data_IF_518699344406
#
_entry.id   IF_518699344406
#
_cell.length_a   1.000
_cell.length_b   1.000
_cell.length_c   1.000
_cell.angle_alpha   90.00
_cell.angle_beta   90.00
_cell.angle_gamma   90.00
#
_symmetry.space_group_name_H-M   'P 1'
#
loop_
_entity.id
_entity.type
_entity.pdbx_description
1 polymer ?
#
# COMPACT_ATOMS: atom_id res chain seq x y z
N UNK A 1 -15.62 7.29 7.31
CA UNK A 1 -15.14 5.97 7.94
C UNK A 1 -14.35 6.07 9.37
N UNK A 2 -13.98 7.41 9.91
CA UNK A 2 -12.94 7.32 10.72
C UNK A 2 -14.08 7.34 12.48
N UNK A 3 -14.72 7.60 12.12
CA UNK A 3 -16.14 7.97 13.28
C UNK A 3 -16.67 6.36 13.55
N UNK A 4 -16.89 5.53 12.59
CA UNK A 4 -17.39 4.46 12.38
C UNK A 4 -16.87 3.45 13.38
N UNK A 5 -17.30 2.33 14.10
CA UNK A 5 -16.77 1.22 15.23
C UNK A 5 -16.57 -0.07 13.86
N UNK A 6 -17.63 0.01 12.91
CA UNK A 6 -17.51 -1.25 11.80
C UNK A 6 -17.97 -0.64 10.60
N UNK A 7 -18.16 -1.57 9.51
CA UNK A 7 -18.27 -1.12 8.16
C UNK A 7 -18.73 -2.23 7.89
N UNK A 8 -20.10 -1.98 7.06
CA UNK A 8 -20.86 -2.96 6.64
C UNK A 8 -21.30 -2.38 5.19
N UNK A 9 -21.40 -2.92 3.93
CA UNK A 9 -21.92 -2.50 2.60
C UNK A 9 -22.01 -3.37 2.18
N UNK A 10 -23.30 -2.99 1.21
CA UNK A 10 -24.61 -3.84 0.44
C UNK A 10 -23.66 -4.57 -0.85
N UNK A 11 -22.52 -3.42 -1.37
CA UNK A 11 -21.59 -3.54 -2.89
C UNK A 11 -20.55 -3.45 -2.58
N UNK A 12 -19.71 -3.75 -3.12
CA UNK A 12 -18.17 -3.80 -3.20
C UNK A 12 -17.37 -5.14 -2.86
N UNK A 13 -16.01 -5.77 -3.32
CA UNK A 13 -15.16 -6.56 -2.92
C UNK A 13 -14.39 -6.67 -1.28
N UNK A 14 -13.53 -7.13 -1.40
CA UNK A 14 -12.75 -7.16 -0.38
C UNK A 14 -11.29 -6.31 -0.94
N UNK A 15 -11.38 -6.14 -1.92
CA UNK A 15 -10.51 -5.12 -2.29
C UNK A 15 -10.92 -3.80 -2.72
N UNK A 16 -12.40 -3.59 -2.30
CA UNK A 16 -13.28 -2.15 -1.88
C UNK A 16 -12.66 -1.14 -1.53
N UNK A 17 -12.40 -0.38 -1.99
CA UNK A 17 -11.53 1.51 -1.15
C UNK A 17 -12.35 0.90 0.77
N UNK A 18 -13.46 0.97 0.84
CA UNK A 18 -14.04 0.52 2.10
C UNK A 18 -13.36 -0.35 2.90
N UNK A 19 -13.16 -1.82 2.10
CA UNK A 19 -12.36 -2.86 2.89
C UNK A 19 -11.01 -2.55 3.22
N UNK A 20 -10.48 -1.70 1.97
CA UNK A 20 -9.16 -1.34 2.09
C UNK A 20 -8.49 -0.60 3.51
N UNK A 21 -9.53 1.01 3.48
CA UNK A 21 -9.11 1.72 4.60
C UNK A 21 -9.94 1.09 5.70
N UNK A 22 -10.64 0.09 5.79
CA UNK A 22 -11.30 -0.17 7.25
C UNK A 22 -9.90 -1.35 7.80
N UNK A 23 -8.99 -1.96 6.86
CA UNK A 23 -8.17 -3.00 7.34
C UNK A 23 -6.91 -1.91 7.96
N UNK A 24 -6.94 -0.41 6.92
CA UNK A 24 -5.65 0.13 7.52
C UNK A 24 -5.90 0.46 8.46
N UNK A 25 -7.33 0.68 9.38
CA UNK A 25 -7.95 1.47 10.68
C UNK A 25 -7.63 0.09 11.97
N UNK A 26 -8.13 -1.30 10.88
CA UNK A 26 -7.88 -2.24 12.07
C UNK A 26 -9.76 -2.26 12.40
N UNK A 27 -10.49 -1.67 11.73
CA UNK A 27 -11.94 -1.57 12.05
C UNK A 27 -12.52 -3.01 11.29
N UNK A 28 -13.57 -3.82 12.03
CA UNK A 28 -14.31 -5.23 11.21
C UNK A 28 -15.07 -4.05 10.11
N UNK A 29 -15.09 -4.89 9.00
CA UNK A 29 -15.66 -4.56 7.76
C UNK A 29 -16.13 -5.62 7.33
N UNK A 30 -17.51 -5.69 6.92
CA UNK A 30 -18.19 -6.74 6.26
C UNK A 30 -18.64 -6.70 4.76
N UNK A 31 -17.70 -6.61 3.26
CA UNK A 31 -18.47 -6.01 2.22
C UNK A 31 -19.08 -6.57 1.20
N UNK A 32 -19.68 -6.23 0.29
CA UNK A 32 -20.50 -7.02 -0.26
C UNK A 32 -21.50 -7.78 -0.14
N UNK A 33 -22.27 -7.17 1.04
CA UNK A 33 -23.66 -8.16 1.58
C UNK A 33 -24.44 -7.87 0.57
N UNK A 34 -24.38 -8.34 -0.45
CA UNK A 34 -25.97 -8.32 -1.73
C UNK A 34 -27.27 -8.68 -0.68
N UNK A 35 -27.32 -9.10 0.20
CA UNK A 35 -28.48 -9.42 0.89
C UNK A 35 -29.53 -8.15 1.57
N UNK A 36 -28.45 -7.47 1.50
CA UNK A 36 -28.75 -5.83 2.47
C UNK A 36 -29.15 -4.81 1.14
N UNK A 37 -30.81 -4.50 1.86
CA UNK A 37 -31.46 -3.72 0.93
C UNK A 37 -31.65 -2.54 1.93
N UNK A 38 -31.05 -1.82 1.51
CA UNK A 38 -30.99 -0.43 2.80
C UNK A 38 -31.81 0.82 1.66
N UNK A 39 -32.63 1.35 2.36
CA UNK A 39 -33.54 2.49 2.13
C UNK A 39 -32.83 3.73 3.18
N UNK A 40 -32.49 4.67 2.14
CA UNK A 40 -31.73 5.64 3.19
C UNK A 40 -32.71 6.99 2.72
N UNK A 41 -34.10 6.98 2.44
CA UNK A 41 -34.88 7.96 2.96
C UNK A 41 -35.88 7.86 4.19
N UNK A 42 -36.10 5.99 3.89
CA UNK A 42 -36.57 5.88 5.97
C UNK A 42 -35.70 5.00 7.03
N UNK A 43 -34.13 5.34 6.82
CA UNK A 43 -32.89 5.39 7.11
C UNK A 43 -33.07 4.01 8.06
N UNK A 44 -33.40 2.86 7.44
CA UNK A 44 -33.62 1.74 7.64
C UNK A 44 -32.93 0.63 6.32
N UNK A 45 -32.50 -1.10 7.11
CA UNK A 45 -32.12 -2.01 5.72
C UNK A 45 -32.43 -3.16 6.64
N UNK A 46 -33.16 -3.81 5.37
CA UNK A 46 -33.62 -5.14 5.83
C UNK A 46 -33.03 -6.23 4.74
N UNK A 47 -32.78 -7.30 5.18
CA UNK A 47 -32.36 -8.60 4.32
C UNK A 47 -33.74 -9.66 3.75
N UNK A 48 -33.27 -9.73 2.41
CA UNK A 48 -34.14 -10.44 1.90
C UNK A 48 -34.77 -11.60 2.19
N UNK A 49 -34.05 -11.93 2.89
CA UNK A 49 -34.24 -13.63 3.79
C UNK A 49 -35.22 -13.15 4.62
N UNK A 50 -34.53 -12.17 5.91
CA UNK A 50 -35.28 -11.96 6.91
C UNK A 50 -36.00 -10.59 7.07
N UNK A 51 -37.34 -10.78 7.70
CA UNK A 51 -38.24 -9.88 8.31
C UNK A 51 -37.68 -8.79 8.91
N UNK A 52 -36.29 -8.99 9.39
CA UNK A 52 -35.91 -8.36 10.75
C UNK A 52 -35.19 -6.79 9.96
N UNK A 53 -36.04 -5.77 9.90
CA UNK A 53 -35.75 -4.58 9.76
C UNK A 53 -35.00 -3.58 11.11
N UNK A 54 -33.47 -3.16 10.26
CA UNK A 54 -32.24 -2.41 11.30
C UNK A 54 -33.14 -0.97 10.79
N UNK A 55 -33.14 -0.23 12.03
CA UNK A 55 -33.11 1.09 11.41
C UNK A 55 -31.99 2.09 12.28
N UNK A 56 -31.83 3.33 12.03
CA UNK A 56 -30.77 4.33 12.12
C UNK A 56 -31.09 4.14 13.91
N UNK A 57 -29.52 3.66 14.41
CA UNK A 57 -29.51 3.73 15.93
C UNK A 57 -30.12 2.69 16.69
N UNK A 58 -30.17 1.44 15.47
CA UNK A 58 -29.99 0.46 16.48
C UNK A 58 -29.07 -0.28 16.41
N UNK A 59 -28.90 -1.28 17.63
CA UNK A 59 -27.09 -1.97 17.17
C UNK A 59 -27.06 -3.59 16.44
N UNK A 60 -26.39 -3.62 16.14
CA UNK A 60 -25.95 -4.75 14.92
C UNK A 60 -24.56 -5.00 15.67
N UNK A 61 -23.77 -6.21 15.32
CA UNK A 61 -22.48 -6.76 15.64
C UNK A 61 -22.22 -7.25 14.74
N UNK A 62 -21.13 -7.64 14.07
CA UNK A 62 -20.71 -7.77 12.97
C UNK A 62 -19.04 -8.61 13.09
N UNK A 63 -19.32 -9.43 12.61
CA UNK A 63 -18.03 -10.45 11.91
C UNK A 63 -17.22 -10.91 11.19
N UNK A 64 -16.45 -9.78 10.99
CA UNK A 64 -15.21 -9.99 10.30
C UNK A 64 -14.58 -10.97 9.37
N UNK A 65 -14.42 -12.28 10.52
CA UNK A 65 -13.90 -13.38 10.28
C UNK A 65 -15.00 -14.27 9.22
N UNK A 66 -16.38 -14.51 9.72
CA UNK A 66 -16.94 -15.29 9.26
C UNK A 66 -18.05 -14.47 8.55
N UNK A 67 -18.25 -13.56 8.22
CA UNK A 67 -18.85 -12.50 7.61
C UNK A 67 -20.41 -12.70 7.70
N UNK A 68 -20.58 -12.33 9.42
CA UNK A 68 -22.27 -12.50 9.69
C UNK A 68 -22.39 -11.25 10.83
N UNK A 69 -23.40 -11.05 10.41
CA UNK A 69 -24.10 -9.59 10.64
C UNK A 69 -25.65 -10.00 12.15
N UNK A 70 -25.20 -10.01 13.22
CA UNK A 70 -25.85 -10.11 14.05
C UNK A 70 -27.20 -8.49 14.50
N UNK A 71 -28.66 -9.00 14.54
CA UNK A 71 -29.31 -8.01 15.15
C UNK A 71 -28.63 -7.59 16.87
N UNK A 72 -28.80 -6.40 17.13
CA UNK A 72 -27.97 -6.35 18.67
C UNK A 72 -27.24 -5.97 18.94
N UNK A 73 -26.78 -5.54 19.94
CA UNK A 73 -25.38 -5.84 20.79
C UNK A 73 -24.73 -7.15 21.38
N UNK A 74 -23.70 -7.35 20.68
CA UNK A 74 -23.14 -8.67 21.66
C UNK A 74 -21.67 -8.15 22.11
N UNK A 75 -21.94 -8.88 23.32
CA UNK A 75 -20.60 -8.12 24.51
C UNK A 75 -19.49 -8.96 23.64
N UNK A 76 -18.32 -8.40 23.33
CA UNK A 76 -17.34 -8.48 22.69
C UNK A 76 -15.95 -8.37 23.66
N UNK A 77 -14.91 -8.99 24.35
CA UNK A 77 -13.54 -8.93 25.07
C UNK A 77 -12.75 -8.04 24.25
N UNK A 78 -12.57 -6.98 25.12
CA UNK A 78 -11.18 -6.27 24.08
C UNK A 78 -9.97 -7.29 23.56
N UNK A 79 -9.39 -6.84 22.52
CA UNK A 79 -7.95 -7.54 22.23
C UNK A 79 -6.57 -7.26 23.29
N UNK A 80 -6.60 -8.34 24.17
CA UNK A 80 -5.54 -8.08 24.78
C UNK A 80 -3.90 -7.49 24.31
N UNK A 81 -3.47 -8.02 23.15
CA UNK A 81 -2.80 -7.51 22.34
C UNK A 81 -2.89 -6.31 21.79
N UNK A 82 -3.80 -5.81 21.62
CA UNK A 82 -4.00 -4.19 21.24
C UNK A 82 -3.90 -3.27 22.60
N UNK A 83 -4.76 -3.83 23.50
CA UNK A 83 -4.71 -3.10 24.87
C UNK A 83 -3.33 -3.10 25.60
N UNK A 84 -2.42 -4.02 25.20
CA UNK A 84 -0.58 -3.63 25.83
C UNK A 84 -0.48 -3.17 24.47
N UNK A 85 -0.41 -3.33 23.45
CA UNK A 85 0.95 -2.95 22.21
C UNK A 85 0.01 -1.38 21.96
N UNK A 86 -0.96 -1.12 21.80
CA UNK A 86 -1.34 -0.44 21.30
C UNK A 86 -1.75 1.11 21.68
N UNK A 87 -2.91 0.63 23.02
CA UNK A 87 -4.22 1.46 24.08
C UNK A 87 -3.21 1.75 25.16
N UNK A 88 -2.16 0.58 25.35
CA UNK A 88 -1.11 0.61 26.98
C UNK A 88 -2.25 0.94 27.77
N UNK A 89 -3.27 -0.20 27.83
CA UNK A 89 -4.71 -0.05 28.96
C UNK A 89 -4.05 -0.93 30.38
N UNK A 90 -2.87 -1.93 29.54
CA UNK A 90 -3.14 -3.39 30.38
C UNK A 90 -1.54 -3.52 30.12
N UNK A 91 -1.06 -3.88 31.96
CA UNK A 91 0.79 -4.51 31.63
C UNK A 91 1.06 -6.20 30.97
N UNK A 92 1.87 -5.90 30.10
CA UNK A 92 2.28 -7.51 29.50
C UNK A 92 1.95 -8.64 30.44
N UNK A 93 2.46 -8.45 31.54
CA UNK A 93 2.33 -9.46 32.96
C UNK A 93 0.91 -10.19 32.97
N UNK A 94 -0.68 -8.68 33.11
CA UNK A 94 -1.48 -9.30 33.21
C UNK A 94 -2.40 -9.87 32.09
N UNK A 95 -1.56 -10.16 30.67
CA UNK A 95 -2.12 -10.39 29.69
C UNK A 95 -1.96 -11.49 28.72
N UNK A 96 -2.25 -12.97 29.70
CA UNK A 96 -1.39 -13.91 29.03
C UNK A 96 -2.17 -14.52 27.86
N UNK A 97 -2.98 -13.88 27.46
CA UNK A 97 -3.29 -14.29 25.26
C UNK A 97 -2.06 -13.06 24.73
N UNK A 98 -1.80 -12.22 25.45
CA UNK A 98 -0.35 -11.24 24.91
C UNK A 98 0.79 -12.46 25.15
N UNK A 99 1.54 -12.73 26.06
CA UNK A 99 2.28 -13.73 26.28
C UNK A 99 2.82 -14.48 25.15
N UNK A 100 1.38 -15.21 25.31
CA UNK A 100 1.60 -16.11 24.05
C UNK A 100 1.81 -16.05 22.76
N UNK A 101 1.21 -14.48 22.04
CA UNK A 101 1.19 -14.04 21.02
C UNK A 101 2.88 -13.72 21.18
N UNK A 102 3.11 -12.86 21.93
CA UNK A 102 4.52 -12.34 21.62
C UNK A 102 5.76 -13.79 21.51
N UNK A 103 5.39 -14.77 22.37
CA UNK A 103 6.45 -15.73 22.07
C UNK A 103 6.56 -16.38 20.81
N UNK A 104 5.10 -16.68 20.12
CA UNK A 104 5.09 -16.99 18.93
C UNK A 104 5.78 -16.04 18.07
N UNK A 105 5.54 -14.72 18.03
CA UNK A 105 6.00 -13.29 17.50
C UNK A 105 7.29 -13.67 17.32
N UNK A 106 8.05 -13.68 18.71
CA UNK A 106 9.35 -14.31 19.01
C UNK A 106 10.25 -15.63 18.00
N UNK A 107 9.29 -16.39 18.04
CA UNK A 107 9.37 -17.82 17.11
C UNK A 107 9.52 -17.48 15.38
N UNK A 108 8.54 -16.47 15.66
CA UNK A 108 8.01 -15.85 14.08
C UNK A 108 9.99 -15.67 13.07
N UNK A 109 10.43 -14.43 14.26
CA UNK A 109 11.26 -13.35 13.62
C UNK A 109 12.76 -14.13 14.01
N UNK A 110 13.10 -15.04 14.47
CA UNK A 110 13.99 -16.89 14.66
C UNK A 110 13.95 -17.29 13.41
N UNK A 111 13.05 -17.07 13.03
CA UNK A 111 13.13 -18.11 11.88
C UNK A 111 12.87 -17.71 10.36
N UNK A 112 12.37 -16.60 10.22
CA UNK A 112 12.02 -15.49 9.25
C UNK A 112 13.48 -15.30 8.27
N UNK A 113 13.54 -15.57 7.07
CA UNK A 113 14.13 -14.67 6.05
C UNK A 113 13.40 -13.05 5.31
N UNK A 114 12.65 -13.09 4.95
CA UNK A 114 11.86 -11.76 4.75
C UNK A 114 11.71 -10.78 5.73
N UNK A 115 12.02 -9.57 5.75
CA UNK A 115 11.78 -8.66 6.66
C UNK A 115 10.58 -8.37 6.27
N UNK A 116 9.72 -7.11 7.52
CA UNK A 116 8.16 -6.99 7.15
C UNK A 116 8.26 -5.68 7.64
N UNK A 117 8.15 -5.12 6.42
CA UNK A 117 7.56 -3.55 6.29
C UNK A 117 6.27 -3.25 6.32
N UNK A 118 5.92 -2.35 6.21
CA UNK A 118 4.21 -2.12 6.40
C UNK A 118 3.84 -0.52 5.46
N UNK A 119 2.82 -0.55 4.80
CA UNK A 119 1.91 0.00 4.28
C UNK A 119 1.46 1.33 4.96
N UNK A 120 1.74 2.31 5.23
CA UNK A 120 1.59 3.33 6.48
C UNK A 120 1.29 4.59 5.86
N UNK A 121 0.83 5.72 5.53
CA UNK A 121 0.56 7.16 5.12
C UNK A 121 0.87 7.83 6.06
N UNK A 122 0.56 7.80 7.46
CA UNK A 122 0.69 8.91 8.74
C UNK A 122 1.46 8.25 9.99
N UNK A 123 1.94 9.20 10.65
CA UNK A 123 2.58 8.60 11.95
C UNK A 123 2.31 8.01 12.87
N UNK A 124 0.76 7.51 13.15
CA UNK A 124 0.05 7.19 13.83
C UNK A 124 -0.04 5.24 13.37
N UNK A 125 -0.44 5.37 12.27
CA UNK A 125 -0.40 4.24 11.51
C UNK A 125 1.03 3.51 11.57
N UNK A 126 2.24 3.90 11.24
CA UNK A 126 3.67 4.10 11.51
C UNK A 126 3.74 3.77 12.59
N UNK A 127 3.43 4.04 13.81
CA UNK A 127 3.54 3.69 15.58
C UNK A 127 2.95 2.38 15.64
N UNK A 128 1.89 2.28 15.24
CA UNK A 128 0.94 1.06 15.51
C UNK A 128 1.94 -0.07 14.85
N UNK A 129 2.33 -0.32 13.49
CA UNK A 129 3.28 -0.72 13.02
C UNK A 129 4.25 -1.31 13.83
N UNK A 130 4.95 -0.21 14.01
CA UNK A 130 6.56 -0.56 14.92
C UNK A 130 5.66 -1.53 16.12
N UNK A 131 5.28 -1.57 16.47
CA UNK A 131 4.81 -2.38 17.75
C UNK A 131 4.07 -3.27 17.68
N UNK A 132 3.75 -3.99 16.72
CA UNK A 132 3.34 -4.94 15.63
C UNK A 132 4.82 -5.50 15.21
N UNK A 133 5.66 -4.78 15.31
CA UNK A 133 7.12 -5.55 14.69
C UNK A 133 7.39 -5.14 13.41
N UNK A 134 6.85 -4.23 12.41
CA UNK A 134 7.67 -3.60 10.97
C UNK A 134 8.61 -3.01 11.33
N UNK A 135 9.57 -3.46 10.40
CA UNK A 135 11.31 -3.12 10.31
C UNK A 135 11.01 -2.09 9.10
N UNK A 136 10.38 -1.19 8.65
CA UNK A 136 10.33 -0.69 7.75
C UNK A 136 8.62 -0.14 7.05
N UNK A 137 8.70 1.06 6.32
CA UNK A 137 7.83 0.92 5.69
C UNK A 137 8.20 0.57 3.79
N UNK A 138 7.35 -0.19 3.58
CA UNK A 138 7.82 -0.02 1.98
C UNK A 138 6.35 0.17 1.24
N UNK A 139 5.41 1.13 2.07
CA UNK A 139 4.67 2.00 0.65
C UNK A 139 3.79 3.19 1.46
N UNK A 140 4.48 4.66 1.25
CA UNK A 140 3.77 5.72 1.90
C UNK A 140 3.23 6.07 0.72
N UNK A 141 1.33 6.32 0.42
CA UNK A 141 0.77 7.17 -0.85
C UNK A 141 0.60 8.34 -0.28
N UNK A 142 1.64 9.09 -1.47
CA UNK A 142 1.42 10.53 -0.94
C UNK A 142 0.39 11.37 -1.06
N UNK A 143 -0.82 10.77 -1.86
CA UNK A 143 -2.07 10.99 -2.37
C UNK A 143 -2.80 11.64 -1.48
N UNK A 144 -2.78 10.27 -0.40
CA UNK A 144 -3.51 9.94 0.81
C UNK A 144 -3.01 11.67 2.38
N UNK A 145 -2.09 11.82 1.74
CA UNK A 145 -2.05 13.45 2.39
C UNK A 145 -2.31 14.56 1.80
N UNK A 146 -2.97 14.59 0.78
CA UNK A 146 -3.61 15.84 0.01
C UNK A 146 -5.35 15.84 0.70
N UNK A 147 -6.07 14.60 1.31
CA UNK A 147 -7.06 14.60 1.74
C UNK A 147 -7.41 15.38 3.10
N UNK A 148 -6.25 16.03 3.62
CA UNK A 148 -6.25 16.81 5.18
C UNK A 148 -6.93 17.97 5.16
N UNK A 149 -7.41 18.45 6.26
CA UNK A 149 -7.60 19.98 6.04
C UNK A 149 -7.06 20.97 5.68
N UNK A 150 -7.15 22.04 4.92
CA UNK A 150 -6.22 22.71 4.19
C UNK A 150 -5.26 22.52 3.09
N UNK A 151 -5.68 21.26 3.22
CA UNK A 151 -4.55 20.58 2.05
C UNK A 151 -4.78 20.09 0.53
N UNK A 152 -6.58 20.36 0.34
CA UNK A 152 -6.87 19.91 -0.66
C UNK A 152 -7.17 21.15 -1.08
N UNK A 153 -7.10 22.65 -1.28
CA UNK A 153 -6.99 23.37 -1.55
C UNK A 153 -6.34 24.08 -2.58
N UNK A 154 -4.90 23.79 -2.12
CA UNK A 154 -3.57 24.10 -3.15
C UNK A 154 -3.18 22.95 -3.99
N UNK A 155 -4.26 21.88 -3.67
CA UNK A 155 -3.80 20.65 -4.64
C UNK A 155 -5.00 21.08 -5.58
N UNK A 156 -6.20 21.39 -5.48
CA UNK A 156 -7.01 22.18 -6.75
C UNK A 156 -6.51 23.10 -7.59
N UNK A 157 -6.02 23.94 -6.70
CA UNK A 157 -5.11 25.11 -7.33
C UNK A 157 -4.04 24.65 -8.12
N UNK A 158 -3.33 23.70 -7.66
CA UNK A 158 -1.97 23.16 -8.82
C UNK A 158 -3.17 22.40 -10.12
N UNK A 159 -4.06 21.77 -9.92
CA UNK A 159 -4.80 21.27 -10.98
C UNK A 159 -5.27 22.38 -11.98
N UNK A 160 -5.65 23.16 -11.74
CA UNK A 160 -6.44 24.07 -12.24
C UNK A 160 -5.38 25.36 -12.97
N UNK A 161 -4.21 25.33 -12.33
CA UNK A 161 -3.33 25.71 -12.92
C UNK A 161 -3.02 25.85 -14.61
N UNK A 162 -3.46 26.69 -15.70
CA UNK A 162 -2.85 27.31 -16.99
C UNK A 162 -1.42 26.89 -17.41
N UNK A 163 -0.31 27.48 -16.64
CA UNK A 163 1.13 27.21 -17.03
C UNK A 163 1.68 26.47 -15.66
N UNK A 164 3.04 26.51 -16.00
CA UNK A 164 3.90 26.02 -14.96
C UNK A 164 4.20 26.93 -13.96
N UNK A 165 4.25 28.31 -14.17
CA UNK A 165 4.63 29.49 -13.35
C UNK A 165 3.60 29.33 -11.82
N UNK A 166 2.37 29.64 -12.50
CA UNK A 166 0.57 29.01 -11.85
C UNK A 166 0.83 27.82 -10.93
N UNK A 167 1.51 26.66 -11.95
CA UNK A 167 1.25 25.80 -10.73
C UNK A 167 2.33 25.45 -9.75
N UNK A 168 3.89 26.35 -9.67
CA UNK A 168 4.56 26.47 -9.42
C UNK A 168 4.38 27.46 -8.12
N UNK A 169 3.33 28.23 -7.82
CA UNK A 169 2.65 29.50 -6.83
C UNK A 169 1.70 27.99 -6.14
N UNK A 170 0.84 27.14 -6.49
CA UNK A 170 -0.03 26.57 -5.74
C UNK A 170 0.98 25.22 -5.05
N UNK A 171 2.41 24.53 -6.08
CA UNK A 171 2.90 23.51 -4.96
C UNK A 171 4.03 24.23 -4.04
N UNK A 172 3.99 25.57 -4.25
CA UNK A 172 4.82 26.08 -2.83
C UNK A 172 3.74 25.98 -1.64
N UNK A 173 2.63 26.12 -1.54
CA UNK A 173 1.51 26.73 -0.97
C UNK A 173 1.67 24.57 -0.14
N UNK A 174 1.78 24.00 -1.02
CA UNK A 174 1.62 22.07 -0.16
C UNK A 174 2.89 22.03 -0.32
N UNK A 175 4.26 22.40 -0.32
CA UNK A 175 5.43 22.01 0.12
C UNK A 175 5.54 21.36 1.59
N UNK A 176 5.44 22.91 1.87
CA UNK A 176 5.23 22.68 3.63
C UNK A 176 4.51 21.89 4.26
N UNK A 177 3.16 21.81 4.19
CA UNK A 177 2.30 20.98 4.20
C UNK A 177 2.65 19.03 3.81
N UNK A 178 3.39 18.92 3.31
CA UNK A 178 3.66 17.61 2.78
C UNK A 178 5.31 17.25 3.71
N UNK A 179 6.18 18.25 3.41
CA UNK A 179 7.27 18.17 4.33
C UNK A 179 6.96 17.99 5.71
N UNK A 180 6.12 18.83 6.31
CA UNK A 180 5.75 18.20 7.82
C UNK A 180 4.92 16.58 8.23
N UNK A 181 4.09 16.62 6.99
CA UNK A 181 3.66 14.58 7.14
C UNK A 181 5.24 13.93 7.25
N UNK A 182 5.88 14.23 6.11
CA UNK A 182 7.22 13.32 5.98
C UNK A 182 7.74 13.42 7.31
N UNK A 183 8.50 14.64 7.70
CA UNK A 183 9.00 14.97 8.89
C UNK A 183 8.30 14.08 10.07
N UNK A 184 6.88 13.91 10.41
CA UNK A 184 5.98 13.17 11.26
C UNK A 184 5.98 11.87 11.47
N UNK A 185 6.62 11.11 10.10
CA UNK A 185 6.45 10.25 9.64
C UNK A 185 8.20 9.59 10.36
N UNK A 186 8.91 10.29 9.71
CA UNK A 186 10.57 9.98 9.60
C UNK A 186 10.89 9.99 10.68
N UNK A 187 10.32 10.94 11.81
CA UNK A 187 10.35 10.55 13.37
C UNK A 187 9.98 9.74 13.66
N UNK A 188 8.77 8.87 14.08
CA UNK A 188 8.78 7.80 14.31
C UNK A 188 9.09 6.52 14.30
N UNK A 189 9.60 6.60 12.44
CA UNK A 189 10.72 5.62 11.71
C UNK A 189 11.54 5.42 12.73
N UNK A 190 12.80 6.49 12.30
CA UNK A 190 13.57 6.49 13.69
C UNK A 190 15.18 5.30 13.43
N UNK A 191 15.45 5.69 11.71
CA UNK A 191 16.44 5.51 11.07
C UNK A 191 16.17 4.27 10.51
N UNK A 192 14.55 3.44 10.21
CA UNK A 192 14.30 2.50 9.26
C UNK A 192 13.92 2.90 8.23
N UNK A 193 14.11 2.32 6.97
CA UNK A 193 13.82 2.73 5.50
C UNK A 193 12.19 3.05 5.53
N UNK A 194 12.31 4.14 5.00
CA UNK A 194 10.66 4.19 4.41
C UNK A 194 10.56 4.74 3.05
N UNK A 195 9.76 4.20 2.26
CA UNK A 195 9.58 3.91 1.08
C UNK A 195 8.31 4.98 0.82
N UNK A 196 8.70 6.23 -0.07
CA UNK A 196 7.59 7.02 -0.21
C UNK A 196 7.37 7.30 -1.91
N UNK A 197 6.01 6.52 -2.44
CA UNK A 197 6.02 6.77 -3.17
C UNK A 197 5.27 8.26 -4.22
N UNK A 198 5.86 8.42 -5.21
CA UNK A 198 5.67 10.31 -5.94
C UNK A 198 4.31 9.91 -6.29
N UNK A 199 3.47 10.78 -6.29
CA UNK A 199 1.92 10.83 -6.30
C UNK A 199 1.97 10.32 -7.82
N UNK A 200 0.72 9.21 -7.60
CA UNK A 200 0.37 8.14 -8.58
C UNK A 200 -1.20 8.31 -9.22
N UNK A 201 -2.28 8.82 -8.54
CA UNK A 201 -3.37 8.76 -9.64
C UNK A 201 -3.77 10.23 -10.20
N UNK A 202 -4.23 9.88 -11.22
CA UNK A 202 -5.09 10.76 -11.97
C UNK A 202 -5.19 11.99 -11.21
N UNK A 203 -5.06 13.09 -11.37
CA UNK A 203 -5.72 14.68 -11.94
C UNK A 203 -7.25 14.97 -10.89
N UNK A 204 -8.07 14.54 -11.88
CA UNK A 204 -9.32 14.09 -11.72
C UNK A 204 -9.99 13.57 -10.24
N UNK A 205 -8.98 12.85 -9.76
CA UNK A 205 -9.42 12.12 -8.18
C UNK A 205 -9.52 12.98 -7.14
N UNK A 206 -8.85 14.23 -7.38
CA UNK A 206 -8.78 15.45 -6.47
C UNK A 206 -9.84 16.46 -6.82
N UNK A 207 -10.28 16.24 -7.65
CA UNK A 207 -11.67 17.22 -8.04
C UNK A 207 -13.05 16.82 -8.06
N UNK A 208 -14.01 17.86 -7.30
CA UNK A 208 -15.73 16.87 -7.38
C UNK A 208 -15.63 16.77 -8.63
N UNK A 209 -16.99 15.73 -8.82
CA UNK A 209 -17.41 15.42 -9.95
C UNK A 209 -18.98 15.57 -10.42
N UNK A 210 -19.47 16.23 -9.00
CA UNK A 210 -20.71 16.72 -9.35
C UNK A 210 -21.41 18.48 -9.21
N UNK A 211 -21.98 18.74 -9.87
CA UNK A 211 -22.49 20.08 -10.45
C UNK A 211 -22.24 20.59 -8.72
N UNK A 212 -22.58 20.30 -7.38
CA UNK A 212 -22.61 21.31 -6.09
C UNK A 212 -21.38 21.11 -5.86
N UNK A 213 -20.31 20.13 -5.77
CA UNK A 213 -19.16 20.14 -5.51
C UNK A 213 -18.14 21.18 -6.43
N UNK A 214 -18.54 21.37 -7.71
CA UNK A 214 -18.01 22.42 -8.59
C UNK A 214 -18.35 23.73 -8.32
N UNK A 215 -19.48 23.58 -7.54
CA UNK A 215 -20.07 25.43 -7.59
C UNK A 215 -18.97 25.75 -6.16
N UNK A 216 -19.19 24.35 -5.23
CA UNK A 216 -18.27 24.88 -3.82
C UNK A 216 -17.08 24.87 -3.82
N UNK A 217 -16.58 24.63 -5.12
CA UNK A 217 -15.29 24.45 -5.18
C UNK A 217 -15.05 25.72 -6.42
N UNK A 218 -15.96 26.29 -6.91
CA UNK A 218 -15.11 27.27 -7.94
C UNK A 218 -15.96 28.83 -6.83
N UNK A 219 -16.63 28.60 -5.74
CA UNK A 219 -16.48 29.96 -5.24
C UNK A 219 -15.22 30.06 -3.85
N UNK A 220 -15.14 28.79 -3.57
CA UNK A 220 -13.69 28.44 -2.66
C UNK A 220 -12.39 29.19 -3.33
N UNK A 221 -12.47 29.06 -4.42
CA UNK A 221 -11.06 29.72 -5.42
C UNK A 221 -11.12 30.52 -6.49
N UNK A 222 -12.82 31.32 -6.15
CA UNK A 222 -13.16 32.67 -6.28
C UNK A 222 -12.33 32.50 -7.96
N UNK A 223 -12.78 31.81 -8.79
CA UNK A 223 -12.78 31.59 -10.14
C UNK A 223 -14.23 31.22 -10.79
N UNK A 224 -14.16 31.63 -11.95
CA UNK A 224 -16.05 31.03 -12.75
C UNK A 224 -16.34 29.50 -12.90
N UNK A 225 -17.37 28.86 -12.50
CA UNK A 225 -18.02 27.85 -12.50
C UNK A 225 -17.57 26.89 -14.07
N UNK A 226 -17.70 27.96 -14.78
CA UNK A 226 -17.86 27.11 -16.31
C UNK A 226 -15.99 26.42 -16.60
N UNK A 227 -15.22 27.33 -16.12
CA UNK A 227 -13.81 26.84 -15.52
C UNK A 227 -13.74 26.25 -14.90
N UNK A 228 -14.09 26.07 -14.07
CA UNK A 228 -13.96 24.56 -12.97
C UNK A 228 -14.44 23.51 -14.05
N UNK A 229 -16.03 23.71 -14.25
CA UNK A 229 -16.51 22.42 -15.52
C UNK A 229 -15.09 22.16 -16.60
N UNK A 230 -14.95 22.98 -17.14
CA UNK A 230 -14.34 22.70 -18.21
C UNK A 230 -12.93 22.08 -18.26
N UNK A 231 -12.32 22.21 -16.92
CA UNK A 231 -11.42 21.46 -16.26
C UNK A 231 -11.41 20.22 -16.04
N UNK A 232 -12.49 20.35 -15.22
CA UNK A 232 -13.12 18.51 -14.81
C UNK A 232 -13.07 17.78 -16.04
N UNK A 233 -13.53 18.31 -16.95
CA UNK A 233 -14.06 17.80 -18.19
C UNK A 233 -12.68 17.18 -19.12
N UNK A 234 -11.96 18.22 -19.35
CA UNK A 234 -10.68 18.19 -19.45
C UNK A 234 -9.86 16.77 -18.82
N UNK A 235 -9.75 17.05 -17.44
CA UNK A 235 -9.24 15.86 -16.76
C UNK A 235 -10.07 14.49 -17.02
N UNK A 236 -11.13 14.12 -17.40
CA UNK A 236 -12.20 13.16 -17.42
C UNK A 236 -11.13 12.36 -18.32
N UNK A 237 -11.04 10.82 -17.80
CA UNK A 237 -10.55 9.60 -18.53
C UNK A 237 -11.08 8.25 -18.72
N UNK A 238 -11.58 7.85 -19.88
CA UNK A 238 -12.48 7.06 -20.25
C UNK A 238 -11.90 5.72 -19.32
N UNK A 239 -10.53 5.26 -19.17
CA UNK A 239 -9.73 4.19 -18.48
C UNK A 239 -8.86 5.18 -17.09
N UNK A 240 -9.15 5.59 -16.05
CA UNK A 240 -7.71 6.24 -15.04
C UNK A 240 -7.35 5.82 -15.01
N UNK A 241 -6.97 4.14 -14.75
CA UNK A 241 -6.10 3.11 -14.48
C UNK A 241 -4.77 3.08 -15.53
N UNK A 242 -5.28 3.13 -16.87
CA UNK A 242 -4.11 3.59 -17.74
C UNK A 242 -3.60 4.36 -18.24
N UNK A 243 -4.07 5.73 -17.41
CA UNK A 243 -4.20 7.23 -18.23
C UNK A 243 -2.91 8.32 -17.73
N UNK A 244 -3.25 9.36 -17.29
CA UNK A 244 -2.55 9.93 -17.34
C UNK A 244 -2.34 10.34 -15.67
N UNK A 245 -1.27 9.60 -15.09
CA UNK A 245 -1.38 9.47 -14.32
C UNK A 245 0.40 9.14 -13.69
N UNK A 246 1.17 8.63 -12.24
CA UNK A 246 2.17 8.29 -11.94
C UNK A 246 3.34 8.82 -13.01
N UNK A 247 4.28 8.52 -13.09
CA UNK A 247 5.15 8.94 -13.63
C UNK A 247 5.07 9.54 -14.72
N UNK A 248 3.75 9.73 -15.16
CA UNK A 248 3.66 9.94 -16.57
C UNK A 248 3.35 11.55 -16.32
N UNK A 249 2.48 11.95 -15.20
CA UNK A 249 2.12 13.00 -14.65
C UNK A 249 3.48 14.17 -14.21
N UNK A 250 4.45 12.80 -13.39
CA UNK A 250 5.80 13.77 -13.41
C UNK A 250 6.68 14.29 -14.68
N UNK A 251 6.65 13.65 -15.94
CA UNK A 251 7.38 13.70 -16.90
C UNK A 251 6.36 14.96 -17.51
N UNK A 252 4.94 14.97 -17.50
CA UNK A 252 4.59 16.33 -18.05
C UNK A 252 4.80 17.59 -17.51
N UNK A 253 4.21 17.24 -16.31
CA UNK A 253 4.28 18.07 -14.45
C UNK A 253 5.87 18.32 -14.00
N UNK A 254 6.75 18.21 -14.62
CA UNK A 254 7.91 17.70 -13.90
C UNK A 254 8.28 18.68 -12.53
N UNK A 255 7.50 19.91 -12.56
CA UNK A 255 7.76 20.84 -10.87
C UNK A 255 7.19 19.62 -10.09
N UNK A 256 5.88 19.11 -9.99
CA UNK A 256 5.64 18.34 -9.43
C UNK A 256 6.57 17.39 -8.64
N UNK A 257 6.88 16.81 -9.27
CA UNK A 257 8.25 15.79 -9.06
C UNK A 257 9.36 16.40 -8.31
N UNK A 258 9.38 17.59 -8.86
CA UNK A 258 10.73 18.40 -7.96
C UNK A 258 10.07 18.93 -6.50
N UNK A 259 8.63 19.32 -6.30
CA UNK A 259 8.07 19.72 -4.99
C UNK A 259 8.16 18.92 -3.93
N UNK A 260 7.79 17.55 -4.82
CA UNK A 260 7.64 16.80 -3.93
C UNK A 260 8.97 15.74 -3.02
N UNK A 261 10.41 16.17 -3.91
CA UNK A 261 11.19 15.56 -3.74
C UNK A 261 11.94 16.67 -2.98
N UNK A 262 11.74 17.85 -2.79
CA UNK A 262 12.39 19.08 -2.02
C UNK A 262 11.32 18.62 -0.68
N UNK A 263 10.16 18.39 -0.93
CA UNK A 263 9.20 18.09 1.05
C UNK A 263 9.93 16.87 1.36
N UNK A 264 10.28 15.99 1.07
CA UNK A 264 10.89 14.34 1.29
C UNK A 264 12.57 14.75 2.16
N UNK A 265 13.38 15.48 0.99
CA UNK A 265 14.56 15.90 1.17
C UNK A 265 14.57 17.01 2.69
N UNK A 266 14.13 17.92 2.10
CA UNK A 266 13.80 19.21 3.39
C UNK A 266 13.76 18.80 4.88
N UNK A 267 12.60 17.66 5.09
CA UNK A 267 11.60 16.69 6.07
C UNK A 267 12.82 15.96 6.37
N UNK A 268 13.35 15.19 5.86
CA UNK A 268 14.76 14.33 6.16
C UNK A 268 16.02 14.77 6.77
N UNK A 269 15.95 16.37 6.34
CA UNK A 269 17.14 17.49 6.77
C UNK A 269 16.96 17.47 8.25
N UNK A 270 15.73 18.07 8.23
CA UNK A 270 15.03 18.54 9.93
C UNK A 270 15.11 17.80 10.59
N UNK A 271 14.93 16.50 10.21
CA UNK A 271 15.03 15.03 11.49
C UNK A 271 15.83 14.87 11.93
N UNK A 272 17.24 14.62 10.49
CA UNK A 272 18.71 14.74 11.56
C UNK A 272 19.29 15.47 12.35
N UNK A 273 19.01 17.24 11.40
CA UNK A 273 19.00 18.44 12.65
C UNK A 273 18.58 17.83 13.95
N UNK A 274 16.95 17.18 14.37
CA UNK A 274 16.80 16.59 15.46
C UNK A 274 17.88 15.47 16.22
N UNK A 275 18.47 15.04 15.10
CA UNK A 275 19.94 13.88 16.39
C UNK A 275 19.16 12.34 15.66
N UNK A 276 17.98 12.49 15.08
CA UNK A 276 17.96 11.00 14.40
C UNK A 276 18.01 10.79 13.15
N UNK A 277 17.88 9.55 12.86
CA UNK A 277 18.76 8.55 11.74
C UNK A 277 17.01 8.76 10.83
N UNK A 278 17.71 9.28 9.48
CA UNK A 278 16.56 8.76 8.43
C UNK A 278 16.91 8.14 7.45
N UNK A 279 16.16 7.22 6.66
CA UNK A 279 16.73 6.49 5.54
C UNK A 279 15.61 6.52 4.29
N UNK A 280 15.27 7.95 3.74
CA UNK A 280 13.88 8.04 2.43
C UNK A 280 14.53 6.42 0.93
N UNK A 281 13.64 6.20 0.77
CA UNK A 281 13.23 5.55 -0.33
C UNK A 281 12.46 5.75 -1.44
N UNK A 282 12.42 6.42 -2.53
CA UNK A 282 11.48 7.09 -3.54
C UNK A 282 11.49 6.79 -4.51
N UNK A 283 10.38 5.81 -4.71
CA UNK A 283 9.51 5.19 -5.66
C UNK A 283 8.89 6.11 -6.67
N UNK A 284 9.41 5.70 -7.39
CA UNK A 284 8.49 6.29 -9.25
C UNK A 284 7.74 5.00 -9.49
N UNK A 285 6.24 5.56 -9.48
CA UNK A 285 4.93 4.74 -9.65
C UNK A 285 5.14 4.49 -11.47
N UNK A 286 4.58 3.78 -11.47
CA UNK A 286 4.04 3.12 -13.39
C UNK A 286 5.33 3.02 -14.11
N UNK A 287 6.18 2.54 -13.88
CA UNK A 287 7.25 3.15 -15.07
C UNK A 287 7.46 1.52 -15.65
N UNK A 288 7.17 2.19 -17.04
CA UNK A 288 7.35 0.95 -18.28
C UNK A 288 8.74 1.03 -19.39
N UNK A 289 9.25 2.15 -19.11
CA UNK A 289 10.44 2.46 -19.86
C UNK A 289 11.13 3.09 -18.91
N UNK A 290 12.72 2.48 -19.37
CA UNK A 290 14.14 3.15 -18.42
C UNK A 290 14.30 4.75 -18.37
N UNK A 291 13.68 5.07 -19.53
CA UNK A 291 13.19 6.58 -19.66
C UNK A 291 12.92 7.59 -18.86
N UNK A 292 11.74 6.93 -18.78
CA UNK A 292 10.67 7.59 -17.93
C UNK A 292 11.28 7.69 -16.39
N UNK A 293 11.96 6.64 -16.05
CA UNK A 293 12.85 6.96 -14.74
C UNK A 293 14.01 7.40 -14.43
N UNK A 294 14.36 7.29 -15.68
CA UNK A 294 15.85 8.46 -15.86
C UNK A 294 15.33 10.04 -15.58
N UNK A 295 14.21 10.39 -16.37
CA UNK A 295 13.82 11.34 -16.45
C UNK A 295 13.31 11.59 -15.16
N UNK A 296 12.68 11.24 -14.42
CA UNK A 296 12.37 11.37 -13.25
C UNK A 296 13.52 11.49 -11.82
N UNK A 297 14.07 10.45 -12.10
CA UNK A 297 15.47 9.85 -11.24
C UNK A 297 16.48 11.32 -11.39
N UNK A 298 16.56 12.04 -12.49
CA UNK A 298 17.10 13.29 -12.54
C UNK A 298 16.55 14.71 -11.68
N UNK A 299 15.26 14.63 -11.58
CA UNK A 299 14.57 15.99 -11.24
C UNK A 299 15.02 15.28 -9.45
N UNK A 300 14.61 14.18 -8.91
CA UNK A 300 14.96 13.73 -7.42
C UNK A 300 15.97 13.55 -7.32
N UNK A 301 17.24 13.48 -8.40
CA UNK A 301 18.61 13.61 -7.53
C UNK A 301 19.24 15.00 -7.73
N UNK A 302 18.51 15.67 -8.22
CA UNK A 302 18.91 17.36 -8.40
C UNK A 302 18.04 17.76 -7.41
N UNK A 303 16.62 17.88 -6.91
CA UNK A 303 16.11 18.12 -5.49
C UNK A 303 17.22 17.83 -4.08
N UNK A 304 17.81 16.68 -4.26
CA UNK A 304 18.14 16.18 -3.23
C UNK A 304 19.36 16.62 -3.04
N UNK A 305 20.37 16.95 -3.81
CA UNK A 305 21.46 17.53 -3.87
C UNK A 305 21.43 19.40 -3.56
N UNK A 306 20.47 19.98 -4.01
CA UNK A 306 19.89 21.16 -3.95
C UNK A 306 19.91 21.29 -1.90
N UNK A 307 18.31 20.37 -1.93
CA UNK A 307 18.39 20.43 -0.74
C UNK A 307 19.65 20.32 0.43
N UNK A 308 20.68 18.98 -0.01
CA UNK A 308 21.42 18.85 0.72
C UNK A 308 22.63 19.84 0.85
N UNK A 309 22.92 20.87 -0.14
CA UNK A 309 23.89 21.72 -0.03
C UNK A 309 23.02 22.97 1.27
N UNK A 310 22.15 23.13 0.36
CA UNK A 310 21.16 24.08 1.27
C UNK A 310 20.96 23.98 2.74
N UNK A 311 21.36 22.52 3.21
CA UNK A 311 20.79 22.66 4.80
C UNK A 311 22.58 22.16 5.36
N UNK A 312 23.29 22.01 4.54
CA UNK A 312 24.97 21.56 4.87
C UNK A 312 24.99 20.21 5.49
N UNK A 313 24.26 19.07 4.95
CA UNK A 313 23.79 17.72 5.28
C UNK A 313 23.96 17.18 4.31
N UNK A 314 24.99 15.64 4.45
CA UNK A 314 24.64 14.52 3.63
C UNK A 314 23.96 13.85 4.08
N UNK A 315 23.33 12.59 3.36
CA UNK A 315 22.89 11.57 4.18
C UNK A 315 22.28 10.63 2.82
N UNK A 316 22.49 8.78 3.03
CA UNK A 316 22.34 7.79 2.18
C UNK A 316 20.45 8.18 1.80
N UNK A 317 20.12 7.81 0.91
CA UNK A 317 19.09 7.61 0.14
C UNK A 317 18.80 6.85 -1.33
N UNK A 318 17.78 6.41 -1.41
CA UNK A 318 17.59 5.36 -2.49
C UNK A 318 16.64 5.98 -3.81
N UNK A 319 16.36 6.02 -5.05
CA UNK A 319 15.78 5.94 -6.23
C UNK A 319 15.92 4.67 -6.35
N UNK A 320 14.17 4.10 -6.23
CA UNK A 320 13.83 3.41 -6.96
C UNK A 320 12.10 2.96 -7.83
N UNK A 321 11.86 2.20 -8.38
CA UNK A 321 10.45 1.99 -9.02
C UNK A 321 9.73 0.99 -8.72
N UNK A 322 8.56 1.63 -8.61
CA UNK A 322 7.28 0.24 -8.50
C UNK A 322 7.31 -0.54 -9.81
N UNK A 323 7.13 -1.67 -9.78
CA UNK A 323 7.10 -2.81 -10.73
C UNK A 323 5.23 -3.07 -10.71
N UNK A 324 4.44 -2.45 -11.57
CA UNK A 324 3.23 -2.55 -11.87
C UNK A 324 2.70 -2.60 -12.91
N UNK A 325 3.53 -2.56 -13.98
CA UNK A 325 3.11 -3.00 -15.18
C UNK A 325 3.79 -3.88 -15.96
N UNK A 326 3.64 -4.95 -16.54
CA UNK A 326 3.96 -5.71 -17.00
C UNK A 326 5.31 -5.33 -17.89
N UNK A 327 4.97 -4.30 -19.12
CA UNK A 327 6.29 -4.23 -19.77
C UNK A 327 7.30 -3.76 -18.84
N UNK A 328 7.21 -3.43 -17.53
CA UNK A 328 8.30 -2.88 -16.49
C UNK A 328 8.81 -4.09 -16.14
N UNK A 329 7.76 -5.30 -15.52
CA UNK A 329 8.39 -6.70 -15.58
C UNK A 329 9.84 -6.94 -16.64
N UNK A 330 8.72 -7.12 -17.41
CA UNK A 330 9.86 -7.94 -18.58
C UNK A 330 10.92 -7.07 -19.36
N UNK A 331 11.05 -6.07 -18.85
CA UNK A 331 12.81 -5.07 -19.15
C UNK A 331 12.89 -5.11 -17.98
N UNK A 332 12.72 -5.48 -16.79
CA UNK A 332 13.14 -5.19 -15.82
C UNK A 332 14.93 -4.92 -15.47
N UNK A 333 15.30 -6.07 -15.94
CA UNK A 333 16.86 -5.75 -15.84
C UNK A 333 17.36 -4.24 -16.86
N UNK A 334 16.80 -4.02 -17.85
CA UNK A 334 17.23 -2.59 -18.24
C UNK A 334 16.94 -1.46 -17.44
N UNK A 335 15.66 -1.58 -16.87
CA UNK A 335 15.29 -0.47 -15.34
C UNK A 335 16.13 -0.47 -14.37
N UNK A 336 16.68 -1.70 -14.16
CA UNK A 336 17.75 -1.88 -12.71
C UNK A 336 19.03 -1.39 -13.72
N UNK A 337 19.25 -0.59 -14.25
CA UNK A 337 20.31 0.30 -14.89
C UNK A 337 20.04 1.49 -14.16
N UNK A 338 19.25 1.71 -13.77
CA UNK A 338 18.81 3.16 -13.17
C UNK A 338 18.10 2.61 -11.74
N UNK A 339 17.22 2.35 -11.51
CA UNK A 339 16.89 1.75 -10.27
C UNK A 339 17.69 1.30 -9.21
N UNK A 340 17.83 1.51 -8.20
CA UNK A 340 18.11 1.06 -7.10
C UNK A 340 17.54 -0.20 -6.25
N UNK A 341 16.01 0.06 -6.24
CA UNK A 341 15.11 -0.92 -5.79
C UNK A 341 14.19 -1.47 -6.14
N UNK A 342 13.57 -2.14 -6.38
CA UNK A 342 11.85 -2.65 -6.73
C UNK A 342 11.11 -2.84 -5.97
N UNK A 343 9.45 -2.52 -6.14
CA UNK A 343 8.50 -3.06 -5.04
C UNK A 343 7.80 -2.97 -6.35
N UNK A 344 6.93 -4.49 -6.02
CA UNK A 344 5.68 -5.09 -6.86
C UNK A 344 4.56 -4.42 -6.62
N UNK A 345 3.62 -3.59 -7.14
CA UNK A 345 2.47 -3.00 -7.20
C UNK A 345 2.28 -4.18 -7.51
N UNK A 346 1.50 -4.83 -6.72
CA UNK A 346 0.56 -6.17 -7.32
C UNK A 346 -0.63 -5.67 -7.94
N UNK A 347 -1.61 -4.92 -6.86
CA UNK A 347 -2.72 -4.39 -7.31
C UNK A 347 -3.01 -3.50 -8.93
N UNK A 348 -2.03 -3.34 -9.43
CA UNK A 348 -1.71 -2.69 -11.00
C UNK A 348 -1.51 -4.21 -11.75
N UNK A 349 -0.15 -4.36 -11.28
CA UNK A 349 0.31 -5.77 -11.69
C UNK A 349 -0.67 -6.66 -12.18
N UNK A 350 -1.99 -7.34 -11.34
CA UNK A 350 -2.69 -8.00 -11.16
C UNK A 350 -4.04 -7.69 -12.64
N UNK A 351 -4.16 -6.17 -11.98
CA UNK A 351 -5.30 -5.65 -13.13
C UNK A 351 -4.61 -5.60 -14.43
N UNK A 352 -3.72 -5.47 -14.67
CA UNK A 352 -2.87 -5.08 -16.06
C UNK A 352 -2.29 -6.69 -16.75
N UNK A 353 -2.41 -7.97 -15.97
CA UNK A 353 -1.90 -9.02 -16.32
C UNK A 353 -3.05 -9.32 -16.86
N UNK A 354 -3.86 -9.60 -16.05
CA UNK A 354 -5.48 -10.47 -16.36
C UNK A 354 -5.79 -9.78 -16.87
N UNK A 355 -5.51 -8.27 -17.83
CA UNK A 355 -7.19 -7.47 -17.88
C UNK A 355 -8.40 -7.09 -17.34
N UNK A 356 -8.08 -7.50 -15.85
CA UNK A 356 -9.41 -6.87 -15.25
C UNK A 356 -9.24 -5.80 -14.58
N UNK A 357 -10.76 -4.98 -14.21
CA UNK A 357 -10.38 -4.45 -13.60
C UNK A 357 -10.64 -4.55 -12.09
N UNK A 358 -10.26 -3.76 -11.22
CA UNK A 358 -10.56 -4.56 -9.82
C UNK A 358 -11.58 -4.34 -9.23
N UNK A 359 -12.19 -2.85 -9.80
CA UNK A 359 -13.36 -1.96 -9.12
C UNK A 359 -14.63 -2.61 -9.71
N UNK A 360 -14.41 -3.22 -11.36
CA UNK A 360 -15.30 -4.35 -11.63
C UNK A 360 -15.69 -4.88 -12.01
N UNK A 361 -14.78 -5.73 -11.27
CA UNK A 361 -14.33 -7.17 -11.93
C UNK A 361 -15.91 -7.89 -10.38
N UNK A 362 -16.46 -7.13 -9.81
CA UNK A 362 -16.58 -7.79 -8.43
C UNK A 362 -18.51 -8.50 -9.16
N UNK A 363 -19.07 -7.83 -10.45
CA UNK A 363 -19.86 -8.76 -10.69
C UNK A 363 -19.55 -9.77 -11.15
N UNK A 364 -18.52 -10.34 -11.85
CA UNK A 364 -18.33 -11.57 -12.78
C UNK A 364 -17.34 -12.70 -11.88
N UNK A 365 -16.54 -12.10 -11.34
CA UNK A 365 -14.81 -13.01 -10.15
C UNK A 365 -15.97 -13.96 -9.17
N UNK A 366 -16.78 -13.51 -8.71
CA UNK A 366 -17.52 -14.62 -7.41
C UNK A 366 -17.68 -15.95 -8.68
N UNK A 367 -18.75 -15.80 -9.30
CA UNK A 367 -18.81 -16.70 -10.38
C UNK A 367 -17.51 -17.39 -11.00
N UNK A 368 -16.42 -16.81 -10.94
CA UNK A 368 -15.22 -17.68 -11.53
C UNK A 368 -14.62 -18.01 -10.65
N UNK A 369 -14.97 -17.92 -9.50
CA UNK A 369 -14.33 -18.59 -8.11
C UNK A 369 -15.25 -19.92 -7.76
N UNK A 370 -16.27 -19.69 -8.02
CA UNK A 370 -17.54 -20.58 -7.86
C UNK A 370 -17.25 -22.07 -9.17
N UNK A 371 -17.05 -21.47 -10.39
CA UNK A 371 -16.49 -22.58 -10.99
C UNK A 371 -15.26 -23.16 -11.09
N UNK A 372 -14.00 -22.77 -10.03
CA UNK A 372 -12.65 -23.12 -10.65
C UNK A 372 -11.99 -22.45 -11.37
N UNK A 373 -12.80 -21.76 -11.52
CA UNK A 373 -11.36 -20.74 -12.99
C UNK A 373 -10.44 -20.35 -12.26
N UNK A 374 -10.46 -19.66 -11.37
CA UNK A 374 -9.39 -18.94 -10.38
C UNK A 374 -9.87 -19.58 -9.04
N UNK A 375 -8.70 -20.26 -7.97
CA UNK A 375 -8.88 -21.03 -7.09
C UNK A 375 -9.37 -20.18 -6.04
N UNK A 376 -8.74 -19.03 -5.81
CA UNK A 376 -9.10 -17.60 -5.22
C UNK A 376 -9.19 -16.33 -5.92
N UNK A 377 -9.85 -15.52 -5.49
CA UNK A 377 -9.85 -14.32 -6.23
C UNK A 377 -8.22 -13.41 -6.68
N UNK A 378 -8.21 -13.46 -7.39
CA UNK A 378 -6.95 -12.51 -7.89
C UNK A 378 -6.35 -11.78 -7.28
N UNK A 379 -7.18 -10.51 -6.48
CA UNK A 379 -7.24 -9.73 -5.61
C UNK A 379 -6.67 -9.93 -4.34
N UNK A 380 -6.91 -10.91 -4.09
CA UNK A 380 -6.80 -11.65 -2.73
C UNK A 380 -5.81 -12.09 -2.14
N UNK A 381 -5.29 -13.17 -3.21
CA UNK A 381 -4.35 -13.94 -2.92
C UNK A 381 -3.61 -14.06 -4.38
N UNK A 382 -2.57 -13.86 -4.64
CA UNK A 382 -1.95 -13.38 -6.27
C UNK A 382 -1.72 -14.45 -6.81
N UNK A 383 -2.09 -14.35 -8.08
CA UNK A 383 -1.92 -15.23 -9.29
C UNK A 383 -0.28 -15.74 -9.61
N UNK A 384 0.11 -16.64 -9.01
CA UNK A 384 1.39 -17.23 -9.15
C UNK A 384 1.70 -17.76 -10.39
N UNK A 385 0.87 -18.20 -11.81
CA UNK A 385 0.93 -18.66 -12.88
C UNK A 385 1.69 -17.45 -13.84
N UNK A 386 0.14 -16.15 -13.62
CA UNK A 386 0.58 -15.46 -14.54
C UNK A 386 1.63 -13.79 -13.80
N UNK A 387 1.04 -13.73 -13.05
CA UNK A 387 1.73 -12.61 -12.16
C UNK A 387 2.79 -12.91 -11.86
N UNK A 388 2.79 -13.83 -10.67
CA UNK A 388 4.47 -14.30 -10.19
C UNK A 388 4.68 -14.60 -11.66
N UNK A 389 4.88 -15.09 -12.47
CA UNK A 389 5.95 -15.38 -13.49
C UNK A 389 6.60 -14.13 -13.89
N UNK A 390 5.61 -12.84 -13.93
CA UNK A 390 6.27 -11.34 -14.24
C UNK A 390 7.20 -11.18 -12.92
N UNK A 391 6.76 -11.34 -11.89
CA UNK A 391 7.73 -11.29 -10.53
C UNK A 391 8.61 -11.85 -10.48
N UNK A 392 8.87 -12.96 -10.91
CA UNK A 392 10.02 -14.36 -11.08
C UNK A 392 11.07 -13.81 -12.59
N UNK A 393 10.82 -13.42 -13.23
CA UNK A 393 11.18 -12.72 -14.19
C UNK A 393 11.78 -11.30 -13.82
N UNK A 394 11.35 -10.39 -13.25
CA UNK A 394 11.65 -9.20 -12.81
C UNK A 394 12.62 -9.15 -11.81
N UNK A 395 12.72 -10.42 -10.81
CA UNK A 395 13.84 -10.60 -10.02
C UNK A 395 14.84 -11.23 -9.99
N UNK A 396 14.63 -12.02 -11.63
CA UNK A 396 16.02 -12.44 -12.10
C UNK A 396 16.70 -11.51 -12.72
N UNK A 397 15.93 -10.87 -13.65
CA UNK A 397 16.90 -9.84 -14.54
C UNK A 397 17.48 -8.33 -13.99
N UNK A 398 16.36 -8.15 -12.74
CA UNK A 398 16.86 -6.77 -12.07
C UNK A 398 18.37 -7.23 -11.20
N UNK A 399 18.62 -8.60 -11.11
CA UNK A 399 19.23 -8.73 -9.87
C UNK A 399 21.13 -9.14 -11.12
N UNK A 400 20.33 -9.72 -12.18
CA UNK A 400 21.22 -9.95 -12.72
C UNK A 400 22.42 -8.74 -13.67
N UNK A 401 21.63 -7.13 -12.78
CA UNK A 401 22.11 -6.30 -13.58
C UNK A 401 22.36 -5.94 -12.29
N UNK A 402 22.07 -5.81 -11.28
CA UNK A 402 22.48 -5.18 -10.02
C UNK A 402 22.28 -5.93 -9.19
N UNK A 403 23.40 -6.94 -8.44
CA UNK A 403 23.33 -8.03 -7.69
C UNK A 403 22.85 -7.85 -6.17
N UNK A 404 23.03 -6.69 -5.78
CA UNK A 404 22.57 -6.53 -4.09
C UNK A 404 21.34 -5.67 -4.44
N UNK A 405 20.29 -5.63 -5.57
CA UNK A 405 19.25 -5.25 -5.35
C UNK A 405 18.23 -5.40 -4.34
N UNK A 406 17.86 -4.40 -3.57
CA UNK A 406 16.84 -4.73 -2.44
C UNK A 406 15.09 -4.48 -3.29
N UNK A 407 14.82 -5.85 -3.24
CA UNK A 407 13.44 -6.00 -4.29
C UNK A 407 12.44 -6.73 -3.21
N UNK A 408 10.98 -5.81 -3.36
CA UNK A 408 10.15 -6.40 -2.13
C UNK A 408 8.69 -5.79 -2.72
N UNK A 409 7.28 -6.48 -2.19
CA UNK A 409 6.28 -6.31 -2.26
C UNK A 409 5.37 -4.84 -1.58
N UNK A 410 4.70 -4.60 -2.28
CA UNK A 410 3.80 -3.34 -0.95
C UNK A 410 2.29 -3.32 -1.97
N UNK A 411 1.79 -4.59 -2.28
CA UNK A 411 0.48 -4.22 -2.99
C UNK A 411 -0.27 -4.91 -2.29
N UNK A 412 -1.93 -4.81 -1.81
CA UNK A 412 -2.59 -5.77 -0.88
C UNK A 412 -1.84 -7.14 -0.41
N UNK A 413 -1.44 -7.78 -1.89
CA UNK A 413 -0.90 -9.39 -1.41
C UNK A 413 0.12 -9.32 -0.44
N UNK A 414 0.68 -8.45 0.00
CA UNK A 414 2.02 -8.62 0.53
C UNK A 414 1.54 -8.87 2.50
N UNK A 415 -0.11 -8.56 2.66
CA UNK A 415 -0.08 -9.36 3.68
C UNK A 415 -0.98 -10.91 3.96
N UNK A 416 -1.33 -11.46 2.79
CA UNK A 416 -1.93 -13.14 2.16
C UNK A 416 -0.66 -13.92 2.12
N UNK A 417 -1.33 -15.16 3.12
CA UNK A 417 0.23 -16.10 3.96
C UNK A 417 0.96 -17.00 2.56
N UNK A 418 -0.39 -17.21 1.43
CA UNK A 418 0.21 -17.84 -0.15
C UNK A 418 1.06 -16.71 -0.85
N UNK A 419 0.74 -16.00 -0.70
CA UNK A 419 1.99 -14.45 -1.15
C UNK A 419 3.00 -14.74 -0.39
N UNK A 420 3.07 -14.36 0.92
CA UNK A 420 4.23 -14.12 1.52
C UNK A 420 4.90 -15.68 1.51
N UNK A 421 4.58 -16.64 1.16
CA UNK A 421 5.43 -18.21 1.12
C UNK A 421 5.97 -17.78 -0.46
N UNK A 422 4.90 -17.43 -1.11
CA UNK A 422 5.32 -16.85 -3.04
C UNK A 422 6.90 -16.44 -2.88
N UNK A 423 6.75 -14.81 -2.39
CA UNK A 423 7.90 -14.02 -2.41
C UNK A 423 8.57 -14.82 -1.43
N UNK A 424 9.13 -15.32 -0.63
CA UNK A 424 10.05 -16.12 -0.09
C UNK A 424 10.65 -17.19 -1.02
N UNK A 425 10.03 -17.33 -1.96
CA UNK A 425 10.48 -19.10 -2.60
C UNK A 425 11.27 -18.22 -3.70
N UNK A 426 10.69 -16.79 -4.26
CA UNK A 426 11.49 -16.31 -5.35
C UNK A 426 12.33 -15.16 -4.95
N UNK A 427 12.72 -15.42 -3.78
CA UNK A 427 14.03 -14.43 -2.92
C UNK A 427 13.21 -13.12 -2.80
N UNK A 428 12.20 -11.96 -2.30
CA UNK A 428 11.89 -11.31 -2.04
C UNK A 428 13.23 -11.33 -0.74
N UNK A 429 13.31 -9.73 -0.47
CA UNK A 429 13.96 -9.01 0.95
C UNK A 429 12.91 -8.81 1.79
N UNK A 430 11.59 -8.32 1.19
CA UNK A 430 10.66 -7.85 2.06
C UNK A 430 9.65 -7.99 1.54
N UNK A 431 8.66 -8.19 2.49
CA UNK A 431 6.95 -8.01 2.14
C UNK A 431 6.39 -6.82 3.11
N UNK A 432 5.62 -5.82 2.40
CA UNK A 432 5.31 -5.01 2.91
C UNK A 432 3.77 -5.02 2.93
N UNK A 433 2.59 -4.69 4.16
CA UNK A 433 1.12 -4.95 4.37
C UNK A 433 0.91 -4.02 5.19
N UNK A 434 -0.58 -3.64 5.56
CA UNK A 434 -1.57 -2.85 6.53
C UNK A 434 -1.11 -3.52 7.69
N UNK A 435 -0.83 -2.15 8.52
CA UNK A 435 -0.36 -2.33 10.18
C UNK A 435 -0.88 -3.81 10.85
N UNK A 436 -2.30 -3.73 10.82
CA UNK A 436 -2.47 -4.83 11.92
C UNK A 436 -2.62 -6.53 11.09
N UNK A 437 -1.76 -6.89 9.82
CA UNK A 437 -0.85 -7.47 9.01
C UNK A 437 0.23 -7.89 9.14
N UNK A 438 0.81 -7.04 9.72
CA UNK A 438 1.99 -7.32 10.07
C UNK A 438 2.62 -8.96 11.29
N UNK A 439 1.64 -8.50 12.40
CA UNK A 439 1.76 -10.29 12.95
C UNK A 439 1.43 -11.45 11.69
N UNK A 440 0.42 -11.63 10.96
CA UNK A 440 0.34 -12.71 10.16
C UNK A 440 1.78 -12.66 8.83
N UNK A 441 1.77 -11.47 8.17
CA UNK A 441 3.42 -11.61 7.61
C UNK A 441 4.24 -12.31 8.09
N UNK A 442 4.65 -11.64 9.31
CA UNK A 442 5.83 -12.45 10.21
C UNK A 442 5.37 -13.84 10.37
N UNK A 443 4.21 -14.43 10.67
CA UNK A 443 4.11 -15.76 10.46
C UNK A 443 4.84 -16.08 9.32
N UNK A 444 3.75 -15.92 8.58
CA UNK A 444 3.92 -16.55 7.41
C UNK A 444 5.04 -16.72 6.94
N UNK A 445 5.86 -15.74 6.77
CA UNK A 445 7.38 -15.60 6.35
C UNK A 445 8.00 -16.98 6.96
N UNK A 446 7.96 -16.98 8.75
CA UNK A 446 8.68 -18.10 9.53
C UNK A 446 8.18 -19.06 8.89
N UNK A 447 7.12 -19.45 8.71
CA UNK A 447 6.30 -21.19 8.17
C UNK A 447 6.89 -21.04 6.87
N UNK A 448 7.08 -20.02 5.64
CA UNK A 448 7.81 -20.93 4.34
C UNK A 448 9.55 -21.02 4.86
N UNK A 449 10.43 -20.15 5.74
CA UNK A 449 11.48 -20.03 5.77
C UNK A 449 11.84 -21.85 6.55
N UNK A 450 10.61 -22.29 7.57
CA UNK A 450 10.87 -23.74 8.12
C UNK A 450 10.71 -24.37 7.53
N UNK A 451 9.66 -24.42 6.25
CA UNK A 451 9.50 -25.22 5.07
C UNK A 451 10.32 -25.41 4.34
N UNK A 452 11.33 -24.69 3.87
CA UNK A 452 12.59 -24.61 3.01
C UNK A 452 13.29 -25.35 3.53
N UNK A 453 13.52 -25.33 4.94
CA UNK A 453 14.80 -25.54 5.72
C UNK A 453 14.69 -27.30 5.78
N UNK A 454 13.38 -27.47 6.33
CA UNK A 454 12.74 -28.80 5.88
C UNK A 454 13.00 -29.20 4.64
N UNK A 455 12.93 -29.05 3.63
CA UNK A 455 12.59 -29.52 2.23
C UNK A 455 14.14 -29.91 1.95
N UNK A 456 15.22 -28.62 2.05
CA UNK A 456 16.48 -28.82 2.07
C UNK A 456 17.30 -29.87 2.87
N UNK A 457 16.87 -30.85 3.99
CA UNK A 457 17.03 -31.93 4.99
C UNK A 457 17.07 -32.58 4.46
N UNK A 458 15.61 -33.17 3.94
CA UNK A 458 14.93 -34.26 3.57
C UNK A 458 15.75 -34.49 1.84
N UNK A 459 15.73 -33.77 1.16
CA UNK A 459 16.65 -33.71 -0.40
C UNK A 459 18.80 -33.86 0.22
N UNK A 460 18.74 -33.87 1.21
CA UNK A 460 20.03 -33.91 1.27
C UNK A 460 20.41 -35.59 1.98
N UNK A 461 19.50 -35.96 2.68
CA UNK A 461 19.20 -37.26 3.23
C UNK A 461 19.00 -38.17 1.91
N UNK A 462 18.09 -38.04 1.58
CA UNK A 462 18.08 -38.37 -0.20
C UNK A 462 19.20 -38.79 -0.74
N UNK A 463 20.21 -37.70 -1.14
CA UNK A 463 20.89 -37.97 -2.01
C UNK A 463 22.06 -38.31 -1.26
N UNK A 464 22.41 -38.52 0.20
CA UNK A 464 23.30 -39.33 1.04
C UNK A 464 23.14 -40.87 1.14
N UNK A 465 21.93 -41.20 1.09
CA UNK A 465 21.28 -42.45 0.86
C UNK A 465 21.64 -43.16 -0.42
N UNK A 466 21.54 -42.74 -1.81
CA UNK A 466 21.46 -42.87 -2.82
C UNK A 466 22.81 -42.98 -3.10
N UNK A 467 24.26 -41.62 -2.34
CA UNK A 467 25.16 -41.77 -2.88
C UNK A 467 25.85 -43.53 -2.05
N UNK A 468 25.48 -43.70 -0.68
CA UNK A 468 25.63 -45.11 0.40
C UNK A 468 25.12 -46.16 -0.54
N UNK A 469 24.24 -46.32 -1.20
CA UNK A 469 23.24 -47.76 -1.98
C UNK A 469 24.43 -47.85 -3.54
N UNK A 470 25.22 -47.00 -3.49
CA UNK A 470 25.87 -46.66 -4.79
C UNK A 470 27.33 -47.15 -4.51
N UNK A 471 27.85 -46.88 -2.93
CA UNK A 471 28.95 -47.64 -2.49
C UNK A 471 28.81 -49.22 -2.14
N UNK A 472 28.10 -49.47 -2.22
CA UNK A 472 27.74 -50.89 -1.68
C UNK A 472 27.46 -51.69 -2.85
N UNK A 473 27.04 -51.30 -4.01
CA UNK A 473 27.01 -51.84 -5.57
C UNK A 473 28.10 -52.13 -5.97
N UNK A 474 29.42 -51.48 -5.09
CA UNK A 474 30.69 -51.53 -5.87
C UNK A 474 31.50 -52.51 -4.66
#
# INVERSE_FOLDING_TARGET
MNAAEGILTARGGMTSHAALVARQMGKTCIVGCGALNIDYKTRQFKTDKNTTIVKEGDWISIDGSTGEVFAGNISTKPSEVIAVLINKTIQPEEAPIFLMFNEIMNWADKNRKLKIRTNADQPDQSANAIQFGAEGIGLTRTEHMFFGEGKIGPMREMILADDSESRRKALAKILPLQRADFEGIFKVMDGRPVTIRTIDPPLHEFVPHDDAGQKEMAKEMGIPLEKVKERVEMLHEFNPMLGFRGCRLGIIYPEITEMQARAIFEAASNVIKSGQKVFPEIMVPLVGNIKELKDQEQIIRKAAADVMVENGLEFEYMVGTMIEVPRGAITAGKIAEVAEFFSFGTNDLTQTTLGLSRDDSGRFLPEYVAREIYRIDPFVSLDQEGVGFLMQHAVKEGRATRKKMEIGICGEHGGDPDTVEFCHNIGLDYVSCSPFRVPIARLSAARAAIKESMENKAEKSAKKDKKDKKKSKK
#
